data_IF_604927607721
#
_entry.id   IF_604927607721
#
_cell.length_a   1.000
_cell.length_b   1.000
_cell.length_c   1.000
_cell.angle_alpha   90.00
_cell.angle_beta   90.00
_cell.angle_gamma   90.00
#
_symmetry.space_group_name_H-M   'P 1'
#
loop_
_entity.id
_entity.type
_entity.pdbx_description
1 polymer ?
#
# COMPACT_ATOMS: atom_id res chain seq x y z
N UNK A 1 34.91 18.53 30.10
CA UNK A 1 35.04 18.90 31.71
C UNK A 1 34.75 20.42 31.72
N UNK A 2 33.79 20.05 32.69
CA UNK A 2 33.64 21.52 32.72
C UNK A 2 31.92 21.03 33.97
N UNK A 3 32.57 20.60 35.32
CA UNK A 3 32.00 20.64 36.06
C UNK A 3 32.14 21.99 37.03
N UNK A 4 30.19 23.16 36.64
CA UNK A 4 30.26 23.89 37.33
C UNK A 4 28.62 24.34 37.88
N UNK A 5 28.18 23.81 38.29
CA UNK A 5 26.28 24.02 38.12
C UNK A 5 25.51 23.68 39.68
N UNK A 6 26.46 23.72 40.77
CA UNK A 6 26.04 23.45 41.62
C UNK A 6 26.57 24.28 43.19
N UNK A 7 26.97 25.81 42.62
CA UNK A 7 27.57 26.25 44.10
C UNK A 7 26.57 27.02 44.59
N UNK A 8 26.06 26.70 46.09
CA UNK A 8 24.68 27.60 46.26
C UNK A 8 25.38 28.48 46.77
N UNK A 9 24.87 29.67 45.83
CA UNK A 9 24.67 31.07 46.02
C UNK A 9 23.59 31.25 47.24
N UNK A 10 24.76 32.07 48.12
CA UNK A 10 23.86 31.96 49.32
C UNK A 10 22.98 33.70 48.93
N UNK A 11 22.67 34.18 48.21
CA UNK A 11 21.82 35.39 47.71
C UNK A 11 20.77 35.30 46.70
N UNK A 12 21.08 34.03 46.36
CA UNK A 12 20.13 33.31 45.17
C UNK A 12 18.80 32.63 46.20
N UNK A 13 18.03 32.95 46.70
CA UNK A 13 17.23 32.09 47.45
C UNK A 13 15.82 30.88 46.67
N UNK A 14 15.96 31.44 44.96
CA UNK A 14 15.03 30.66 44.00
C UNK A 14 16.21 29.77 43.81
N UNK A 15 17.62 29.36 44.22
CA UNK A 15 18.23 28.51 43.56
C UNK A 15 18.24 27.43 44.06
N UNK A 16 17.49 27.22 45.30
CA UNK A 16 17.30 26.18 45.74
C UNK A 16 15.82 25.29 45.43
N UNK A 17 15.21 25.94 44.94
CA UNK A 17 13.40 25.78 44.48
C UNK A 17 13.70 25.50 42.74
N UNK A 18 14.53 26.33 41.77
CA UNK A 18 15.11 25.95 40.99
C UNK A 18 15.89 24.69 40.66
N UNK A 19 16.42 24.10 41.37
CA UNK A 19 17.27 23.05 41.80
C UNK A 19 16.15 21.92 41.86
N UNK A 20 15.23 21.75 43.05
CA UNK A 20 14.28 20.65 42.58
C UNK A 20 13.42 21.05 41.88
N UNK A 21 13.18 22.08 41.25
CA UNK A 21 11.79 22.13 39.96
C UNK A 21 12.72 21.05 38.63
N UNK A 22 13.86 21.59 38.37
CA UNK A 22 15.16 20.97 37.82
C UNK A 22 15.29 19.39 37.91
N UNK A 23 15.20 18.64 38.83
CA UNK A 23 15.57 17.48 39.39
C UNK A 23 14.08 16.99 38.91
N UNK A 24 12.87 17.48 39.32
CA UNK A 24 11.74 17.33 39.42
C UNK A 24 11.38 16.77 37.50
N UNK A 25 11.41 17.92 36.99
CA UNK A 25 11.47 17.98 35.33
C UNK A 25 12.39 16.93 35.21
N UNK A 26 13.74 16.49 35.49
CA UNK A 26 14.44 15.56 34.94
C UNK A 26 13.67 14.24 34.89
N UNK A 27 13.48 14.12 35.92
CA UNK A 27 12.93 12.94 36.43
C UNK A 27 11.33 12.77 35.48
N UNK A 28 11.28 13.42 35.51
CA UNK A 28 9.70 13.21 34.83
C UNK A 28 10.16 13.34 32.66
N UNK A 29 11.20 13.66 32.63
CA UNK A 29 11.55 14.22 31.06
C UNK A 29 11.93 12.06 31.31
N UNK A 30 12.91 11.68 32.35
CA UNK A 30 13.28 10.28 31.85
C UNK A 30 12.26 9.38 31.49
N UNK A 31 11.12 9.82 32.66
CA UNK A 31 9.99 8.88 32.64
C UNK A 31 9.09 8.35 31.02
N UNK A 32 9.09 9.71 30.75
CA UNK A 32 8.16 10.13 29.34
C UNK A 32 9.55 9.61 28.22
N UNK A 33 10.45 9.62 28.40
CA UNK A 33 11.21 8.88 27.18
C UNK A 33 11.49 7.85 27.23
N UNK A 34 11.41 7.10 28.32
CA UNK A 34 11.33 5.73 28.87
C UNK A 34 10.10 5.18 28.28
N UNK A 35 9.04 5.86 28.36
CA UNK A 35 7.51 5.37 27.58
C UNK A 35 7.24 5.78 26.34
N UNK A 36 7.98 6.79 25.86
CA UNK A 36 7.80 6.87 24.02
C UNK A 36 8.63 6.22 23.94
N UNK A 37 10.02 5.70 23.90
CA UNK A 37 10.51 4.43 23.80
C UNK A 37 10.21 2.80 24.20
N UNK A 38 8.75 2.75 24.47
CA UNK A 38 8.28 1.49 24.85
C UNK A 38 7.44 0.96 22.68
N UNK A 39 7.54 -0.75 23.04
CA UNK A 39 6.68 -0.89 21.99
C UNK A 39 5.59 -0.54 22.32
N UNK A 40 5.05 -0.86 23.02
CA UNK A 40 3.42 -0.41 23.59
C UNK A 40 3.18 1.30 22.71
N UNK A 41 3.75 2.26 23.03
CA UNK A 41 4.09 3.33 22.47
C UNK A 41 3.60 3.71 21.36
N UNK A 42 4.66 3.07 20.60
CA UNK A 42 5.00 3.01 19.33
C UNK A 42 3.39 1.93 18.38
N UNK A 43 3.10 0.78 19.34
CA UNK A 43 2.24 0.31 18.54
C UNK A 43 0.75 0.89 18.93
N UNK A 44 0.60 1.42 19.73
CA UNK A 44 -0.47 2.28 20.21
C UNK A 44 -0.66 3.87 19.31
N UNK A 45 0.86 4.51 19.00
CA UNK A 45 0.40 5.40 18.18
C UNK A 45 0.22 5.25 16.57
N UNK A 46 0.80 4.16 16.14
CA UNK A 46 0.87 3.23 15.13
C UNK A 46 -0.88 2.88 14.86
N UNK A 47 -1.71 2.52 15.37
CA UNK A 47 -3.23 2.34 15.62
C UNK A 47 -3.95 3.33 15.55
N UNK A 48 -3.48 4.75 16.24
CA UNK A 48 -4.09 5.53 16.04
C UNK A 48 -3.94 6.43 14.68
N UNK A 49 -2.52 6.36 14.13
CA UNK A 49 -2.58 6.68 12.82
C UNK A 49 -3.16 5.76 11.76
N UNK A 50 -3.12 4.29 11.96
CA UNK A 50 -4.06 3.80 10.86
C UNK A 50 -5.51 3.77 11.19
N UNK A 51 -5.89 4.48 12.19
CA UNK A 51 -7.61 4.30 12.84
C UNK A 51 -7.68 5.73 12.09
N UNK A 52 -6.71 6.56 12.01
CA UNK A 52 -6.91 8.46 11.47
C UNK A 52 -7.16 7.89 10.01
N UNK A 53 -6.29 7.15 9.15
CA UNK A 53 -5.57 6.74 7.71
C UNK A 53 -7.11 6.31 6.86
N UNK A 54 -7.62 4.94 7.99
CA UNK A 54 -9.01 4.46 7.46
C UNK A 54 -10.14 5.27 7.52
N UNK A 55 -10.06 6.40 8.51
CA UNK A 55 -10.94 7.52 8.79
C UNK A 55 -11.13 8.21 7.70
N UNK A 56 -10.00 8.22 7.32
CA UNK A 56 -9.42 8.96 5.67
C UNK A 56 -9.97 8.05 4.36
N UNK A 57 -9.88 7.14 4.60
CA UNK A 57 -10.64 6.26 2.83
C UNK A 57 -11.67 6.90 2.14
N UNK A 58 -12.05 7.36 2.92
CA UNK A 58 -13.68 7.57 1.78
C UNK A 58 -12.79 9.15 1.15
N UNK A 59 -11.87 9.48 1.94
CA UNK A 59 -11.38 10.58 1.03
C UNK A 59 -10.34 10.23 -0.22
N UNK A 60 -9.32 9.05 0.39
CA UNK A 60 -8.63 8.95 -0.40
C UNK A 60 -9.27 8.22 -2.12
N UNK A 61 -9.98 7.80 -1.71
CA UNK A 61 -11.25 7.26 -2.39
C UNK A 61 -11.80 8.11 -3.99
N UNK A 62 -12.13 9.54 -3.24
CA UNK A 62 -12.77 10.28 -3.59
C UNK A 62 -11.38 10.95 -4.42
N UNK A 63 -10.05 10.89 -4.12
CA UNK A 63 -9.41 11.52 -5.01
C UNK A 63 -9.07 10.51 -5.90
N UNK A 64 -8.92 9.15 -5.84
CA UNK A 64 -8.84 8.54 -6.76
C UNK A 64 -9.88 8.19 -8.21
N UNK A 65 -11.13 8.71 -7.81
CA UNK A 65 -12.12 8.40 -8.53
C UNK A 65 -11.96 10.04 -9.66
N UNK A 66 -11.78 11.16 -8.72
CA UNK A 66 -11.58 12.24 -9.32
C UNK A 66 -9.96 12.08 -10.50
N UNK A 67 -9.10 11.43 -9.77
CA UNK A 67 -7.66 11.02 -10.81
C UNK A 67 -7.91 10.82 -12.06
N UNK A 68 -9.11 9.51 -11.57
CA UNK A 68 -9.45 8.34 -12.57
C UNK A 68 -10.55 9.40 -13.72
N UNK A 69 -11.63 10.55 -13.61
CA UNK A 69 -12.12 11.20 -14.31
C UNK A 69 -11.09 12.24 -14.86
N UNK A 70 -10.06 12.91 -14.32
CA UNK A 70 -9.52 13.82 -15.04
C UNK A 70 -8.60 12.76 -16.18
N UNK A 71 -7.75 12.02 -15.65
CA UNK A 71 -7.26 11.45 -16.58
C UNK A 71 -7.81 10.61 -17.99
N UNK A 72 -9.01 10.35 -17.72
CA UNK A 72 -10.04 9.64 -18.68
C UNK A 72 -10.74 10.93 -19.44
N UNK A 73 -11.01 11.93 -19.09
CA UNK A 73 -10.44 13.61 -19.90
C UNK A 73 -9.17 13.76 -21.03
N UNK A 74 -8.60 13.75 -20.23
CA UNK A 74 -7.15 12.73 -21.39
C UNK A 74 -6.96 11.83 -22.25
N UNK A 75 -8.02 11.53 -22.44
CA UNK A 75 -8.28 10.19 -23.16
C UNK A 75 -7.33 8.68 -22.60
N UNK A 76 -6.70 8.63 -21.51
CA UNK A 76 -6.56 7.95 -20.72
C UNK A 76 -7.47 6.56 -20.50
N UNK A 77 -7.18 5.64 -20.67
CA UNK A 77 -7.96 4.28 -20.64
C UNK A 77 -7.70 3.94 -19.24
N UNK A 78 -8.35 3.28 -18.33
CA UNK A 78 -8.26 3.03 -16.88
C UNK A 78 -7.65 1.43 -16.90
N UNK A 79 -7.01 1.30 -15.72
CA UNK A 79 -6.23 -0.07 -15.46
C UNK A 79 -6.81 -0.98 -16.04
N UNK A 80 -8.59 -0.81 -15.19
CA UNK A 80 -9.58 -2.14 -15.24
C UNK A 80 -10.02 -2.11 -17.06
N UNK A 81 -9.85 -1.36 -17.67
CA UNK A 81 -10.36 -1.32 -18.96
C UNK A 81 -8.98 -2.31 -20.00
N UNK A 82 -7.63 -2.20 -19.16
CA UNK A 82 -6.38 -2.27 -20.22
C UNK A 82 -6.83 -4.03 -19.74
N UNK A 83 -6.97 -4.75 -18.66
CA UNK A 83 -7.27 -5.48 -18.22
C UNK A 83 -8.39 -6.53 -18.71
N UNK A 84 -9.79 -5.61 -18.82
CA UNK A 84 -11.16 -6.67 -19.42
C UNK A 84 -10.53 -6.74 -21.09
N UNK A 85 -9.64 -5.65 -21.32
CA UNK A 85 -9.39 -6.11 -23.01
C UNK A 85 -8.02 -7.23 -23.04
N UNK A 86 -7.23 -7.45 -21.87
CA UNK A 86 -6.36 -8.74 -22.63
C UNK A 86 -7.45 -9.87 -21.75
N UNK A 87 -8.22 -9.81 -20.89
CA UNK A 87 -9.40 -11.43 -21.23
C UNK A 87 -10.09 -11.40 -21.95
N UNK A 88 -10.44 -10.22 -22.82
CA UNK A 88 -11.26 -10.63 -24.03
C UNK A 88 -10.21 -11.12 -24.89
N UNK A 89 -9.18 -10.41 -24.99
CA UNK A 89 -8.43 -10.83 -26.35
C UNK A 89 -7.72 -12.31 -25.38
N UNK A 90 -7.63 -12.71 -24.34
CA UNK A 90 -7.17 -14.38 -24.04
C UNK A 90 -8.66 -14.99 -24.70
N UNK A 91 -10.04 -14.64 -24.39
CA UNK A 91 -11.18 -15.57 -24.60
C UNK A 91 -11.04 -15.78 -25.93
N UNK A 92 -10.32 -14.53 -26.77
CA UNK A 92 -10.71 -14.92 -28.62
C UNK A 92 -9.69 -15.92 -29.02
N UNK A 93 -8.50 -15.70 -28.01
CA UNK A 93 -7.08 -16.69 -28.28
C UNK A 93 -7.86 -18.12 -28.36
N UNK A 94 -8.31 -18.95 -27.05
CA UNK A 94 -8.16 -20.10 -26.97
C UNK A 94 -9.76 -20.28 -27.79
N UNK A 95 -10.76 -19.60 -28.30
CA UNK A 95 -11.95 -20.02 -29.65
C UNK A 95 -11.04 -19.79 -31.02
N UNK A 96 -9.98 -19.45 -31.27
CA UNK A 96 -9.56 -19.41 -32.32
C UNK A 96 -8.65 -20.76 -32.43
N UNK A 97 -7.94 -21.08 -31.34
CA UNK A 97 -7.13 -22.23 -31.37
C UNK A 97 -8.26 -23.89 -31.26
N UNK A 98 -9.87 -23.30 -30.73
CA UNK A 98 -10.43 -24.77 -30.74
C UNK A 98 -11.47 -24.61 -32.15
N UNK A 99 -11.10 -23.43 -32.82
CA UNK A 99 -11.54 -23.31 -34.09
C UNK A 99 -10.51 -24.06 -35.41
N UNK A 100 -8.87 -23.45 -34.72
CA UNK A 100 -8.02 -24.46 -35.93
C UNK A 100 -8.15 -26.05 -35.25
N UNK A 101 -8.10 -26.11 -34.20
CA UNK A 101 -8.06 -27.99 -34.02
C UNK A 101 -9.64 -28.83 -35.06
N UNK A 102 -10.48 -27.83 -34.78
CA UNK A 102 -11.85 -28.49 -35.50
C UNK A 102 -11.52 -27.91 -37.05
N UNK A 103 -11.06 -27.43 -37.72
CA UNK A 103 -10.25 -27.38 -39.28
C UNK A 103 -9.92 -28.52 -39.67
N UNK A 104 -8.57 -28.95 -38.80
CA UNK A 104 -7.76 -29.49 -38.72
C UNK A 104 -8.49 -30.75 -38.64
N UNK A 105 -9.43 -31.62 -38.30
CA UNK A 105 -9.60 -32.52 -37.91
C UNK A 105 -10.67 -32.88 -39.22
N UNK A 106 -11.26 -31.62 -39.97
CA UNK A 106 -12.24 -31.70 -40.93
C UNK A 106 -11.23 -32.05 -41.93
N UNK A 107 -10.36 -31.68 -42.19
CA UNK A 107 -9.33 -31.53 -43.16
C UNK A 107 -8.33 -33.10 -42.97
N UNK A 108 -8.22 -34.11 -42.41
CA UNK A 108 -7.89 -35.00 -41.87
C UNK A 108 -9.19 -35.78 -42.46
N UNK A 109 -10.30 -35.68 -41.85
CA UNK A 109 -11.18 -36.62 -42.23
C UNK A 109 -11.37 -36.92 -43.55
N UNK A 110 -11.73 -35.57 -44.65
CA UNK A 110 -11.60 -35.49 -46.22
C UNK A 110 -10.65 -36.34 -46.90
N UNK A 111 -9.06 -35.87 -46.52
CA UNK A 111 -8.17 -36.24 -46.53
C UNK A 111 -8.44 -38.12 -46.70
N UNK A 112 -8.82 -38.67 -45.50
CA UNK A 112 -9.26 -40.18 -45.00
C UNK A 112 -10.53 -40.79 -46.05
N UNK A 113 -11.31 -39.64 -46.32
CA UNK A 113 -12.55 -39.98 -47.40
C UNK A 113 -11.90 -40.25 -48.52
N UNK A 114 -10.92 -39.41 -49.11
CA UNK A 114 -10.51 -39.80 -50.40
C UNK A 114 -9.51 -41.24 -50.42
N UNK A 115 -8.71 -41.19 -49.84
CA UNK A 115 -7.57 -42.47 -49.62
C UNK A 115 -8.80 -43.90 -49.53
N UNK A 116 -9.70 -43.68 -49.14
CA UNK A 116 -10.73 -44.70 -49.12
C UNK A 116 -11.37 -45.64 -50.58
N UNK A 117 -12.25 -43.89 -51.11
CA UNK A 117 -12.66 -44.68 -52.56
C UNK A 117 -11.17 -44.65 -53.83
N UNK A 118 -9.75 -44.37 -53.44
CA UNK A 118 -9.12 -45.10 -54.17
C UNK A 118 -8.51 -46.26 -53.90
N UNK A 119 -9.14 -47.43 -53.47
CA UNK A 119 -8.50 -48.64 -52.54
C UNK A 119 -10.06 -49.39 -52.93
N UNK A 120 -11.04 -49.29 -53.73
CA UNK A 120 -12.14 -50.05 -53.75
C UNK A 120 -12.68 -50.50 -55.16
#
# INVERSE_FOLDING_TARGET
MSENGNQFDPFDPTGMLKGMRDATLENWAKLMTGVVNTDAYAGATGAMLDASLNASAPLRKLMETSMTQSLASCNMPSRDDIVRLAEQLTHIEMRLDDMEAKLDALARSTAGRRKRSESQ
#
